data_IF_232672894599
#
_entry.id   IF_232672894599
#
_cell.length_a   1.000
_cell.length_b   1.000
_cell.length_c   1.000
_cell.angle_alpha   90.00
_cell.angle_beta   90.00
_cell.angle_gamma   90.00
#
_symmetry.space_group_name_H-M   'P 1'
#
loop_
_entity.id
_entity.type
_entity.pdbx_description
1 polymer ?
#
# COMPACT_ATOMS: atom_id res chain seq x y z
N UNK A 1 2.38 9.93 16.62
CA UNK A 1 4.10 11.13 16.60
C UNK A 1 4.20 10.37 15.21
N UNK A 2 4.78 11.32 14.32
CA UNK A 2 5.00 12.06 12.96
C UNK A 2 5.72 11.43 12.50
N UNK A 3 5.57 9.90 11.97
CA UNK A 3 5.95 9.19 10.57
C UNK A 3 6.72 10.72 9.70
N UNK A 4 7.96 10.76 10.17
CA UNK A 4 8.78 11.53 9.03
C UNK A 4 9.37 10.72 7.71
N UNK A 5 8.66 10.91 7.11
CA UNK A 5 8.97 10.67 5.35
C UNK A 5 9.89 11.26 4.56
N UNK A 6 10.46 12.50 5.28
CA UNK A 6 11.42 14.00 4.80
C UNK A 6 12.24 13.09 3.28
N UNK A 7 12.32 12.44 3.58
CA UNK A 7 13.50 11.92 2.53
C UNK A 7 12.95 11.19 1.17
N UNK A 8 11.88 10.59 1.01
CA UNK A 8 11.15 9.87 0.01
C UNK A 8 10.63 10.75 -1.27
N UNK A 9 11.13 10.36 -2.24
CA UNK A 9 10.29 11.51 -3.53
C UNK A 9 8.70 11.00 -3.28
N UNK A 10 7.94 12.69 -2.73
CA UNK A 10 6.70 12.02 -2.93
C UNK A 10 6.03 13.36 -4.14
N UNK A 11 4.73 13.19 -4.03
CA UNK A 11 3.78 13.75 -4.95
C UNK A 11 2.52 14.14 -4.36
N UNK A 12 1.79 15.11 -3.99
CA UNK A 12 0.52 15.79 -3.40
C UNK A 12 -0.22 15.57 -4.33
N UNK A 13 -1.02 14.73 -5.18
CA UNK A 13 -2.07 15.11 -6.25
C UNK A 13 -2.75 16.10 -6.17
N UNK A 14 -3.35 15.90 -5.06
CA UNK A 14 -4.37 17.27 -4.77
C UNK A 14 -3.98 18.66 -5.08
N UNK A 15 -2.22 18.73 -5.50
CA UNK A 15 -2.13 20.13 -5.59
C UNK A 15 -2.28 20.37 -7.00
N UNK A 16 -2.14 19.28 -7.99
CA UNK A 16 -2.35 19.08 -9.02
C UNK A 16 -3.64 19.85 -9.96
N UNK A 17 -3.91 20.61 -10.49
CA UNK A 17 -5.10 20.70 -10.91
C UNK A 17 -5.77 20.48 -12.52
N UNK A 18 -5.24 20.15 -13.61
CA UNK A 18 -4.99 19.65 -14.51
C UNK A 18 -4.38 17.97 -15.19
N UNK A 19 -4.72 17.55 -15.75
CA UNK A 19 -3.86 16.37 -16.60
C UNK A 19 -3.06 16.87 -16.98
N UNK A 20 -2.93 17.75 -17.28
CA UNK A 20 -1.88 18.32 -18.48
C UNK A 20 -0.68 18.58 -17.49
N UNK A 21 -0.91 19.11 -16.08
CA UNK A 21 0.39 19.30 -14.83
C UNK A 21 0.54 18.21 -14.30
N UNK A 22 -0.39 17.25 -14.37
CA UNK A 22 -0.01 15.57 -14.18
C UNK A 22 0.79 14.76 -14.48
N UNK A 23 1.09 15.05 -16.27
CA UNK A 23 1.77 15.09 -17.51
C UNK A 23 2.93 15.43 -17.34
N UNK A 24 3.07 16.64 -17.17
CA UNK A 24 3.76 17.75 -17.28
C UNK A 24 4.89 17.05 -15.97
N UNK A 25 4.48 16.70 -14.59
CA UNK A 25 5.00 16.24 -13.46
C UNK A 25 5.94 14.92 -13.36
N UNK A 26 5.09 14.35 -14.54
CA UNK A 26 5.50 12.87 -14.75
C UNK A 26 6.60 12.98 -15.28
N UNK A 27 6.87 13.61 -16.80
CA UNK A 27 7.93 13.62 -17.27
C UNK A 27 9.18 14.52 -16.69
N UNK A 28 9.00 15.74 -16.16
CA UNK A 28 10.02 15.84 -14.84
C UNK A 28 10.58 14.62 -13.65
N UNK A 29 9.76 13.38 -13.12
CA UNK A 29 9.90 13.05 -12.25
C UNK A 29 10.97 11.54 -13.24
N UNK A 30 10.75 11.67 -14.53
CA UNK A 30 11.31 10.44 -15.44
C UNK A 30 12.83 10.84 -15.28
N UNK A 31 13.05 12.01 -15.39
CA UNK A 31 14.12 12.01 -15.44
C UNK A 31 15.39 12.19 -14.94
N UNK A 32 14.80 12.34 -13.52
CA UNK A 32 15.26 12.04 -12.36
C UNK A 32 15.81 10.36 -11.48
N UNK A 33 14.91 9.47 -12.82
CA UNK A 33 15.23 7.90 -12.52
C UNK A 33 14.96 7.57 -10.83
N UNK A 34 14.04 7.89 -10.29
CA UNK A 34 13.37 7.34 -9.41
C UNK A 34 12.75 6.11 -9.32
N UNK A 35 13.12 5.10 -8.68
CA UNK A 35 12.57 3.63 -8.72
C UNK A 35 11.47 3.48 -8.35
N UNK A 36 10.84 4.44 -6.82
CA UNK A 36 9.56 4.74 -6.12
C UNK A 36 9.09 5.84 -6.53
N UNK A 37 7.97 6.14 -6.32
CA UNK A 37 7.26 7.96 -5.83
C UNK A 37 5.90 7.60 -5.13
N UNK A 38 6.22 7.89 -3.99
CA UNK A 38 4.88 8.12 -3.02
C UNK A 38 3.89 9.45 -3.65
N UNK A 39 2.65 8.47 -3.46
CA UNK A 39 1.65 9.53 -3.75
C UNK A 39 0.89 9.44 -3.06
N UNK A 40 1.00 10.85 -2.10
CA UNK A 40 0.15 11.36 -1.31
C UNK A 40 -1.11 11.77 -1.50
N UNK A 41 -2.80 11.45 -1.55
CA UNK A 41 -3.83 10.76 -1.79
C UNK A 41 -4.65 11.29 -0.29
N UNK A 42 -5.79 12.64 -0.61
CA UNK A 42 -6.83 12.89 0.27
C UNK A 42 -7.98 11.85 -0.75
N UNK A 43 -8.50 11.54 0.53
CA UNK A 43 -9.63 10.31 0.12
C UNK A 43 -10.44 10.07 -1.10
N UNK A 44 -10.96 11.70 -1.49
CA UNK A 44 -12.12 12.24 -1.90
C UNK A 44 -11.35 11.98 -3.66
N UNK A 45 -9.81 12.70 -3.83
CA UNK A 45 -9.38 12.17 -5.08
C UNK A 45 -8.74 10.81 -5.53
N UNK A 46 -9.50 9.95 -5.30
CA UNK A 46 -9.20 8.69 -5.68
C UNK A 46 -9.44 8.31 -7.16
N UNK A 47 -10.63 8.53 -7.88
CA UNK A 47 -10.83 9.09 -9.19
C UNK A 47 -9.74 9.38 -9.89
N UNK A 48 -9.34 10.79 -9.87
CA UNK A 48 -8.00 11.04 -10.45
C UNK A 48 -6.80 10.76 -10.41
N UNK A 49 -5.91 9.99 -9.66
CA UNK A 49 -4.90 9.26 -9.04
C UNK A 49 -5.22 7.96 -10.05
N UNK A 50 -6.04 7.60 -10.53
CA UNK A 50 -6.21 6.17 -11.41
C UNK A 50 -4.90 6.63 -12.78
N UNK A 51 -5.74 8.00 -13.24
CA UNK A 51 -4.44 7.76 -14.59
C UNK A 51 -3.33 8.81 -14.30
N UNK A 52 -3.02 9.13 -13.41
CA UNK A 52 -1.82 9.49 -12.56
C UNK A 52 -0.75 8.20 -12.59
N UNK A 53 -1.10 7.30 -11.82
CA UNK A 53 -1.13 6.06 -11.67
C UNK A 53 -0.59 5.45 -12.75
N UNK A 54 -1.24 5.51 -13.96
CA UNK A 54 -0.92 4.40 -15.13
C UNK A 54 0.42 5.40 -16.28
N UNK A 55 -0.05 6.89 -15.57
CA UNK A 55 1.82 7.44 -16.64
C UNK A 55 2.76 7.27 -15.91
N UNK A 56 2.78 7.28 -14.29
CA UNK A 56 4.15 6.89 -13.99
C UNK A 56 4.46 5.27 -13.84
N UNK A 57 3.73 4.61 -14.56
CA UNK A 57 3.92 3.13 -14.30
C UNK A 57 4.52 2.65 -16.38
N UNK A 58 3.89 3.26 -16.86
CA UNK A 58 4.79 3.97 -18.61
C UNK A 58 5.65 4.61 -18.47
N UNK A 59 6.26 5.20 -17.87
CA UNK A 59 7.73 5.79 -17.14
C UNK A 59 8.44 5.08 -16.30
N UNK A 60 7.98 3.96 -16.32
CA UNK A 60 8.78 2.96 -15.62
C UNK A 60 9.16 3.16 -13.54
N UNK A 61 8.43 3.96 -13.41
CA UNK A 61 8.14 4.74 -12.02
C UNK A 61 7.24 3.65 -11.23
N UNK A 62 7.70 3.24 -10.23
CA UNK A 62 6.48 2.58 -9.41
C UNK A 62 5.91 3.61 -7.77
N UNK A 63 4.65 3.55 -8.61
CA UNK A 63 3.87 4.49 -7.69
C UNK A 63 3.40 3.68 -6.50
N UNK A 64 3.64 4.61 -5.72
CA UNK A 64 3.33 3.66 -3.78
C UNK A 64 1.99 4.60 -3.34
N UNK A 65 1.01 3.96 -3.28
CA UNK A 65 -0.12 5.01 -2.74
C UNK A 65 -0.06 4.88 -1.28
N UNK A 66 -0.44 6.50 -0.78
CA UNK A 66 -0.65 6.53 0.77
C UNK A 66 -1.84 7.67 1.13
N UNK A 67 -3.01 7.03 1.16
CA UNK A 67 -4.32 7.69 1.40
C UNK A 67 -4.04 8.65 2.90
N UNK A 68 -4.26 9.92 2.62
CA UNK A 68 -4.29 10.89 4.07
C UNK A 68 -5.27 10.59 4.87
N UNK A 69 -5.49 10.58 6.35
CA UNK A 69 -6.36 10.77 7.07
C UNK A 69 -7.68 11.67 6.72
N UNK A 70 -8.84 11.27 6.83
CA UNK A 70 -9.96 11.64 6.08
C UNK A 70 -10.25 12.81 7.84
N UNK A 71 -10.75 14.20 7.26
CA UNK A 71 -10.93 15.09 8.20
C UNK A 71 -12.15 14.54 9.08
N UNK A 72 -12.84 13.84 8.39
CA UNK A 72 -14.06 13.58 8.78
C UNK A 72 -14.41 12.12 8.71
N UNK A 73 -15.36 11.29 9.16
CA UNK A 73 -15.18 10.36 9.22
C UNK A 73 -15.85 9.60 7.71
N UNK A 74 -15.51 8.75 6.77
CA UNK A 74 -16.07 8.33 5.54
C UNK A 74 -17.35 7.39 6.17
N UNK A 75 -18.27 7.72 5.28
CA UNK A 75 -19.33 6.58 4.95
C UNK A 75 -18.68 4.87 4.53
N UNK A 76 -19.41 3.98 5.48
CA UNK A 76 -18.70 2.82 4.81
C UNK A 76 -18.85 2.20 3.20
N UNK A 77 -19.99 2.68 3.18
CA UNK A 77 -20.04 2.87 1.56
C UNK A 77 -18.79 3.40 0.61
N UNK A 78 -18.43 4.58 0.83
CA UNK A 78 -16.76 5.20 0.42
C UNK A 78 -16.10 4.39 0.39
N UNK A 79 -15.76 3.85 1.76
CA UNK A 79 -14.65 3.05 2.01
C UNK A 79 -14.58 1.87 1.16
N UNK A 80 -15.67 1.49 1.34
CA UNK A 80 -16.26 0.20 0.68
C UNK A 80 -15.64 0.07 -1.22
N UNK A 81 -16.00 1.43 -1.46
CA UNK A 81 -15.59 1.75 -2.76
C UNK A 81 -13.86 2.06 -2.84
N UNK A 82 -13.38 2.47 -1.94
CA UNK A 82 -11.79 3.36 -2.25
C UNK A 82 -11.14 1.59 -1.87
N UNK A 83 -11.82 0.68 -0.78
CA UNK A 83 -10.85 -0.85 -0.82
C UNK A 83 -10.77 -1.59 -1.78
N UNK A 84 -12.60 -1.10 -2.75
CA UNK A 84 -12.22 -1.93 -3.97
C UNK A 84 -10.92 -1.42 -5.07
N UNK A 85 -11.10 -0.15 -4.96
CA UNK A 85 -10.29 0.44 -5.85
C UNK A 85 -8.88 0.06 -5.62
N UNK A 86 -8.35 0.11 -4.17
CA UNK A 86 -6.78 0.31 -3.54
C UNK A 86 -6.61 -1.29 -4.08
N UNK A 87 -7.55 -2.01 -3.93
CA UNK A 87 -7.25 -4.17 -4.30
C UNK A 87 -6.83 -4.21 -5.71
N UNK A 88 -7.71 -3.31 -6.66
CA UNK A 88 -7.96 -3.82 -7.98
C UNK A 88 -6.50 -2.98 -8.35
N UNK A 89 -6.05 -1.95 -7.78
CA UNK A 89 -4.88 -1.67 -8.26
C UNK A 89 -3.48 -2.01 -7.74
N UNK A 90 -4.05 -3.19 -6.86
CA UNK A 90 -2.64 -3.59 -6.33
C UNK A 90 -1.59 -2.46 -5.56
N UNK A 91 -2.91 -1.44 -4.69
CA UNK A 91 -2.37 -0.63 -3.71
C UNK A 91 -2.82 -0.99 -2.35
N UNK A 92 -3.58 -1.62 -1.97
CA UNK A 92 -4.51 -1.92 -0.56
C UNK A 92 -3.54 -2.08 0.86
N UNK A 93 -2.72 -1.43 1.18
CA UNK A 93 -2.12 -1.44 2.13
C UNK A 93 -2.59 -1.58 3.38
N UNK A 94 -2.00 -2.12 3.97
CA UNK A 94 -3.06 -2.11 6.09
C UNK A 94 -2.85 -0.69 6.53
N UNK A 95 -2.27 0.33 5.88
CA UNK A 95 -1.80 1.63 6.61
C UNK A 95 -2.89 2.37 6.28
N UNK A 96 -3.18 2.11 4.48
CA UNK A 96 -4.26 2.52 4.10
C UNK A 96 -6.14 2.57 4.91
N UNK A 97 -5.90 0.92 4.91
CA UNK A 97 -7.17 0.63 5.21
C UNK A 97 -7.51 1.46 7.04
N UNK A 98 -6.36 1.04 7.56
CA UNK A 98 -6.37 1.68 8.83
C UNK A 98 -6.79 3.53 9.31
N UNK A 99 -5.98 3.86 8.32
CA UNK A 99 -6.17 5.48 8.20
C UNK A 99 -7.66 5.71 7.85
N UNK A 100 -8.86 4.85 6.83
CA UNK A 100 -9.39 4.79 6.54
C UNK A 100 -10.96 3.94 7.67
N UNK A 101 -10.55 3.28 8.34
CA UNK A 101 -11.38 2.37 9.16
C UNK A 101 -10.90 2.33 10.83
N UNK A 102 -10.14 3.06 11.40
CA UNK A 102 -9.54 2.76 12.55
C UNK A 102 -10.49 2.85 13.60
N UNK A 103 -11.65 3.42 13.52
CA UNK A 103 -12.90 3.70 14.47
C UNK A 103 -14.05 2.41 14.59
N UNK A 104 -13.83 1.63 13.23
CA UNK A 104 -14.03 0.41 13.47
C UNK A 104 -13.38 -0.99 13.90
N UNK A 105 -12.43 -0.90 14.23
CA UNK A 105 -11.18 -1.45 14.86
C UNK A 105 -11.06 -1.13 16.07
N UNK A 106 -11.55 -2.53 17.03
CA UNK A 106 -10.98 -2.02 18.76
C UNK A 106 -9.31 -1.33 18.72
N UNK A 107 -9.66 -0.51 19.70
CA UNK A 107 -8.46 0.24 19.94
C UNK A 107 -7.13 -0.59 20.57
N UNK A 108 -7.78 -1.61 21.65
CA UNK A 108 -6.43 -2.54 22.38
C UNK A 108 -5.50 -3.00 20.90
N UNK A 109 -6.37 -3.03 19.72
CA UNK A 109 -5.07 -3.62 18.40
C UNK A 109 -4.92 -3.00 17.81
N UNK A 110 -4.70 -1.68 17.88
CA UNK A 110 -4.41 -0.17 17.14
C UNK A 110 -2.84 -0.20 17.10
N UNK A 111 -2.38 -0.92 18.52
CA UNK A 111 -0.36 -0.29 17.96
C UNK A 111 -0.03 -1.77 17.30
N UNK A 112 -0.55 -2.85 17.07
CA UNK A 112 0.26 -4.00 16.42
C UNK A 112 -0.46 -4.03 14.97
N UNK A 113 -1.31 -3.36 14.74
CA UNK A 113 -1.72 -2.96 13.50
C UNK A 113 -0.92 -2.01 12.46
N UNK A 114 -0.89 -1.19 13.76
CA UNK A 114 0.00 0.41 13.16
C UNK A 114 1.74 -0.78 12.93
N UNK A 115 1.95 -1.21 13.99
CA UNK A 115 3.24 -2.25 13.68
C UNK A 115 3.54 -3.36 12.53
N UNK A 116 2.15 -3.84 11.96
CA UNK A 116 2.18 -4.53 11.18
C UNK A 116 2.22 -3.87 10.16
N UNK A 117 1.34 -2.86 10.17
CA UNK A 117 1.60 -1.98 8.81
C UNK A 117 3.11 -1.33 8.31
N UNK A 118 3.56 -1.06 8.90
CA UNK A 118 5.03 -0.71 9.46
C UNK A 118 5.97 -1.36 8.38
N UNK A 119 5.76 -2.67 8.82
CA UNK A 119 6.66 -4.04 8.37
C UNK A 119 6.00 -4.39 7.10
N UNK A 120 4.47 -4.14 7.05
CA UNK A 120 4.19 -4.37 5.36
C UNK A 120 4.53 -3.55 4.28
N UNK A 121 4.45 -2.37 5.19
CA UNK A 121 5.44 -1.11 3.97
C UNK A 121 6.67 -1.28 3.87
N UNK A 122 7.41 -1.28 4.47
CA UNK A 122 8.97 -1.62 4.11
C UNK A 122 8.93 -2.67 3.03
N UNK A 123 8.41 -4.07 3.11
CA UNK A 123 8.75 -4.72 2.29
C UNK A 123 7.83 -5.00 0.77
N UNK A 124 6.40 -3.83 1.06
CA UNK A 124 6.25 -3.76 -0.42
C UNK A 124 6.52 -2.39 -1.25
N UNK A 125 7.10 -1.80 -0.42
CA UNK A 125 8.57 -1.06 -1.16
C UNK A 125 9.39 -1.60 -2.09
N UNK A 126 10.16 -2.55 -1.52
CA UNK A 126 11.36 -3.79 -2.08
C UNK A 126 10.52 -4.45 -2.87
N UNK A 127 9.59 -4.85 -3.10
CA UNK A 127 8.63 -5.44 -3.75
C UNK A 127 8.29 -4.89 -5.31
N UNK A 128 7.67 -3.64 -4.90
CA UNK A 128 7.26 -2.40 -6.16
C UNK A 128 8.66 -2.56 -6.60
N UNK A 129 9.66 -1.53 -6.07
CA UNK A 129 10.83 -1.19 -6.36
C UNK A 129 11.16 -2.71 -7.57
N UNK A 130 11.29 -3.63 -7.10
CA UNK A 130 12.17 -5.01 -7.95
C UNK A 130 10.94 -5.28 -9.03
N UNK A 131 9.94 -5.41 -9.28
CA UNK A 131 9.03 -5.42 -10.12
C UNK A 131 9.43 -4.25 -11.25
N UNK A 132 9.81 -3.03 -10.64
CA UNK A 132 9.79 -2.17 -11.84
C UNK A 132 11.41 -2.41 -12.33
N UNK A 133 12.67 -2.86 -11.36
CA UNK A 133 13.61 -3.02 -12.19
C UNK A 133 14.15 -4.47 -13.47
N UNK A 134 14.73 -3.61 -14.27
CA UNK A 134 14.28 -4.80 -15.49
C UNK A 134 15.93 -5.76 -15.06
N UNK A 135 16.30 -5.76 -13.99
CA UNK A 135 17.99 -6.82 -13.81
C UNK A 135 17.28 -7.84 -12.63
N UNK A 136 16.09 -7.45 -11.94
CA UNK A 136 15.54 -8.36 -11.37
C UNK A 136 14.26 -9.04 -11.41
N UNK A 137 13.71 -8.37 -13.17
CA UNK A 137 12.30 -9.16 -13.90
C UNK A 137 12.32 -10.48 -14.18
N UNK A 138 13.71 -10.94 -13.88
CA UNK A 138 13.96 -12.12 -14.59
C UNK A 138 14.77 -13.18 -13.42
N UNK A 139 14.48 -12.78 -12.06
CA UNK A 139 14.78 -12.87 -11.14
C UNK A 139 14.17 -14.65 -10.37
N UNK A 140 13.19 -15.25 -11.20
CA UNK A 140 12.29 -15.99 -10.83
C UNK A 140 11.86 -15.92 -9.50
N UNK A 141 11.83 -14.79 -9.11
CA UNK A 141 11.35 -14.03 -8.14
C UNK A 141 9.23 -13.85 -8.31
N UNK A 142 8.91 -14.09 -7.58
CA UNK A 142 7.42 -13.47 -8.10
C UNK A 142 7.18 -12.47 -7.38
N UNK A 143 7.88 -11.24 -7.69
CA UNK A 143 7.47 -9.92 -6.37
C UNK A 143 5.64 -9.69 -7.05
N UNK A 144 5.23 -9.90 -8.01
CA UNK A 144 3.47 -9.22 -7.93
C UNK A 144 2.57 -9.89 -7.38
N UNK A 145 3.38 -11.71 -7.08
CA UNK A 145 2.60 -12.56 -6.41
C UNK A 145 2.41 -12.35 -4.97
N UNK A 146 3.80 -11.57 -4.82
CA UNK A 146 3.57 -10.98 -2.64
C UNK A 146 2.67 -9.99 -2.93
N UNK A 147 2.69 -9.33 -3.67
CA UNK A 147 1.96 -7.87 -3.75
C UNK A 147 0.54 -8.18 -3.68
N UNK A 148 0.26 -9.09 -4.82
CA UNK A 148 -1.14 -9.91 -4.39
C UNK A 148 -1.83 -10.50 -3.48
N UNK A 149 -1.12 -11.33 -2.87
CA UNK A 149 -1.09 -12.10 -1.36
C UNK A 149 -1.45 -10.76 -0.44
N UNK A 150 -0.51 -10.25 -0.47
CA UNK A 150 -0.92 -8.94 0.65
C UNK A 150 -1.67 -8.15 0.98
N UNK A 151 -2.27 -8.16 -0.84
CA UNK A 151 -3.42 -7.00 -1.04
C UNK A 151 -4.53 -7.61 -0.60
N UNK A 152 -4.96 -9.19 -1.46
CA UNK A 152 -6.23 -10.13 -0.96
C UNK A 152 -5.93 -10.18 0.28
N UNK A 153 -5.30 -10.34 1.46
CA UNK A 153 -5.16 -10.54 2.88
C UNK A 153 -6.20 -9.36 3.37
N UNK A 154 -5.34 -8.19 3.04
CA UNK A 154 -5.67 -6.81 3.24
C UNK A 154 -7.46 -6.61 2.98
N UNK A 155 -7.53 -6.68 1.79
CA UNK A 155 -8.78 -7.14 1.17
C UNK A 155 -9.83 -7.81 2.18
N UNK A 156 -9.59 -8.77 2.40
CA UNK A 156 -10.66 -9.88 3.38
C UNK A 156 -10.66 -9.67 4.70
N UNK A 157 -9.50 -8.89 4.91
CA UNK A 157 -9.73 -8.12 6.83
C UNK A 157 -10.63 -6.83 6.03
N UNK A 158 -10.40 -6.16 5.91
CA UNK A 158 -11.27 -4.54 5.11
C UNK A 158 -12.29 -5.02 4.88
N UNK A 159 -13.32 -6.12 4.27
CA UNK A 159 -14.48 -6.98 4.01
C UNK A 159 -15.05 -7.16 5.34
N UNK A 160 -14.32 -7.88 6.33
CA UNK A 160 -14.95 -7.85 7.44
C UNK A 160 -15.06 -6.68 7.90
N UNK A 161 -13.98 -5.98 8.22
CA UNK A 161 -14.54 -4.35 9.07
C UNK A 161 -15.65 -3.85 8.59
N UNK A 162 -15.90 -3.87 7.05
CA UNK A 162 -16.95 -2.94 6.62
C UNK A 162 -18.15 -3.77 6.82
N UNK A 163 -18.39 -4.92 6.89
CA UNK A 163 -19.34 -5.92 6.83
C UNK A 163 -20.05 -5.77 8.75
N UNK A 164 -18.84 -5.57 9.62
CA UNK A 164 -19.26 -5.45 10.89
C UNK A 164 -20.34 -4.12 11.29
N UNK A 165 -21.41 -4.41 12.01
CA UNK A 165 -23.02 -3.15 12.45
C UNK A 165 -21.99 -1.92 12.92
N UNK A 166 -20.83 -1.96 14.11
CA UNK A 166 -20.62 -1.03 14.37
C UNK A 166 -18.98 -1.26 14.57
N UNK A 167 -18.38 -2.10 15.47
CA UNK A 167 -16.83 -2.80 15.24
C UNK A 167 -16.53 -3.84 14.70
N UNK A 168 -15.51 -4.39 14.32
CA UNK A 168 -14.86 -5.51 13.66
C UNK A 168 -14.86 -6.81 15.22
N UNK A 169 -15.12 -7.64 15.44
CA UNK A 169 -14.95 -8.52 16.39
C UNK A 169 -13.70 -9.15 16.59
N UNK A 170 -13.02 -9.05 17.79
CA UNK A 170 -11.74 -8.94 18.56
C UNK A 170 -10.90 -10.56 17.52
N UNK A 171 -11.91 -11.35 17.49
CA UNK A 171 -11.36 -12.74 17.13
C UNK A 171 -10.93 -12.46 15.65
N UNK A 172 -11.46 -12.06 14.92
CA UNK A 172 -11.00 -11.31 13.46
C UNK A 172 -9.93 -10.60 13.30
N UNK A 173 -9.47 -9.72 14.45
CA UNK A 173 -8.37 -9.00 14.16
C UNK A 173 -7.43 -10.05 14.94
N UNK A 174 -7.40 -10.76 15.36
CA UNK A 174 -6.26 -11.81 16.08
C UNK A 174 -5.82 -12.82 15.08
N UNK A 175 -7.43 -13.40 14.27
CA UNK A 175 -7.14 -13.96 13.06
C UNK A 175 -5.72 -13.15 12.00
N UNK A 176 -6.76 -12.30 11.60
CA UNK A 176 -5.59 -11.27 10.62
C UNK A 176 -3.96 -11.12 11.07
N UNK A 177 -4.48 -10.39 12.31
CA UNK A 177 -2.70 -10.64 12.94
C UNK A 177 -2.17 -11.88 12.68
N UNK A 178 -2.23 -12.73 13.46
CA UNK A 178 -1.87 -13.68 13.16
C UNK A 178 -1.42 -14.67 11.91
N UNK A 179 -2.07 -14.27 10.75
CA UNK A 179 -1.88 -14.74 9.34
C UNK A 179 -0.68 -13.64 8.89
N UNK A 180 -0.70 -12.42 9.10
CA UNK A 180 -0.16 -11.73 8.66
C UNK A 180 1.39 -12.19 9.01
N UNK A 181 1.73 -12.59 10.56
CA UNK A 181 3.23 -12.99 10.53
C UNK A 181 3.71 -14.51 9.73
N UNK A 182 2.69 -15.49 9.53
CA UNK A 182 3.31 -16.41 8.64
C UNK A 182 3.73 -15.80 7.28
N UNK A 183 2.99 -14.72 6.30
CA UNK A 183 3.48 -14.15 4.95
C UNK A 183 4.33 -12.97 5.02
N UNK A 184 4.64 -12.36 6.05
CA UNK A 184 5.74 -11.70 6.21
C UNK A 184 6.88 -12.06 6.70
N UNK A 185 7.15 -13.38 8.42
CA UNK A 185 8.29 -13.75 8.40
C UNK A 185 9.05 -15.21 7.98
N UNK A 186 7.92 -15.70 6.73
CA UNK A 186 8.26 -16.51 6.08
C UNK A 186 10.01 -16.60 5.46
N UNK A 187 9.65 -15.36 4.59
CA UNK A 187 10.45 -14.86 3.18
C UNK A 187 12.12 -14.79 3.23
N UNK A 188 12.05 -13.75 4.34
CA UNK A 188 13.74 -13.44 4.91
C UNK A 188 14.38 -14.62 5.34
N UNK A 189 13.88 -15.35 5.90
CA UNK A 189 14.40 -16.64 6.62
C UNK A 189 14.88 -17.55 5.65
N UNK A 190 13.88 -17.60 4.65
CA UNK A 190 14.45 -18.58 2.87
C UNK A 190 15.17 -18.10 2.29
N UNK A 191 15.64 -16.70 2.31
CA UNK A 191 16.61 -15.90 1.53
C UNK A 191 17.88 -16.46 2.29
N UNK A 192 18.02 -15.93 3.40
CA UNK A 192 19.50 -16.00 3.99
C UNK A 192 20.36 -17.31 3.90
N UNK A 193 19.45 -18.50 3.97
CA UNK A 193 18.88 -20.26 4.09
C UNK A 193 19.43 -20.41 2.95
N UNK A 194 19.14 -19.52 1.37
CA UNK A 194 19.48 -20.17 0.03
C UNK A 194 21.07 -19.22 0.04
N UNK A 195 21.27 -18.25 0.43
CA UNK A 195 22.78 -17.61 0.04
C UNK A 195 23.38 -18.34 0.98
N UNK A 196 23.70 -18.77 2.31
CA UNK A 196 24.39 -19.67 2.74
C UNK A 196 24.52 -21.13 2.46
N UNK A 197 23.60 -21.40 1.33
CA UNK A 197 24.09 -22.97 0.76
C UNK A 197 24.33 -22.63 -0.79
N UNK A 198 24.55 -21.38 -0.91
CA UNK A 198 25.12 -21.58 -1.81
C UNK A 198 27.14 -21.27 -2.43
N UNK A 199 27.36 -20.77 -1.12
CA UNK A 199 28.84 -20.83 -0.64
C UNK A 199 29.12 -21.86 -0.14
#
# INVERSE_FOLDING_TARGET
MSTDFSSEPELLVDNLKSEEELLAEVSVLESESLPILYLRVAFESLGRVRRMMLALRAANIAPLMLIEKPLELPDREIVRDAVTKLRDWDQLLLQNLFRMSATWIPENFHAALENEARVELKWFKEWVGASQDPRLAHSGLPWRQFIRKTVAENFAFGCAVLEADAMVAPEVVEAFLNQKKQAVCIFPKRWRRREESTN
#
